data_IF_016907880732
#
_entry.id   IF_016907880732
#
_cell.length_a   1.000
_cell.length_b   1.000
_cell.length_c   1.000
_cell.angle_alpha   90.00
_cell.angle_beta   90.00
_cell.angle_gamma   90.00
#
_symmetry.space_group_name_H-M   'P 1'
#
loop_
_entity.id
_entity.type
_entity.pdbx_description
1 polymer ?
#
# COMPACT_ATOMS: atom_id res chain seq x y z
N UNK A 1 15.67 16.44 -7.24
CA UNK A 1 15.03 15.07 -8.22
C UNK A 1 14.03 14.68 -7.06
N UNK A 2 13.31 13.30 -7.21
CA UNK A 2 12.50 12.97 -6.53
C UNK A 2 12.75 12.39 -5.11
N UNK A 3 13.18 12.57 -3.93
CA UNK A 3 13.26 12.44 -2.76
C UNK A 3 12.15 11.60 -1.49
N UNK A 4 11.17 11.85 -1.87
CA UNK A 4 9.47 11.28 -1.48
C UNK A 4 8.44 10.90 -2.28
N UNK A 5 8.45 9.39 -2.34
CA UNK A 5 7.69 9.16 -3.78
C UNK A 5 6.25 8.09 -3.16
N UNK A 6 5.02 8.70 -2.95
CA UNK A 6 3.99 7.95 -2.09
C UNK A 6 3.61 6.59 -3.34
N UNK A 7 3.68 5.53 -3.13
CA UNK A 7 2.65 4.62 -3.65
C UNK A 7 1.78 4.03 -3.23
N UNK A 8 0.20 4.19 -4.15
CA UNK A 8 -0.56 3.64 -3.33
C UNK A 8 -0.32 1.81 -3.74
N UNK A 9 -1.02 1.04 -3.12
CA UNK A 9 -1.01 -0.35 -3.77
C UNK A 9 -2.47 -0.74 -3.20
N UNK A 10 -3.06 -1.33 -3.83
CA UNK A 10 -4.08 -1.87 -4.07
C UNK A 10 -4.26 -3.87 -3.95
N UNK A 11 -3.07 -3.97 -4.27
CA UNK A 11 -2.99 -5.27 -4.20
C UNK A 11 -2.83 -6.27 -5.75
N UNK A 12 -3.13 -5.38 -6.24
CA UNK A 12 -3.33 -5.90 -7.77
C UNK A 12 -1.94 -6.31 -8.11
N UNK A 13 -2.09 -7.08 -9.34
CA UNK A 13 -0.66 -6.68 -10.55
C UNK A 13 0.18 -5.60 -10.97
N UNK A 14 -0.98 -4.77 -11.02
CA UNK A 14 -0.55 -3.56 -11.98
C UNK A 14 -0.10 -2.85 -10.55
N UNK A 15 -0.40 -2.57 -9.64
CA UNK A 15 0.47 -2.04 -8.38
C UNK A 15 1.71 -2.33 -7.66
N UNK A 16 1.76 -3.43 -7.74
CA UNK A 16 2.91 -4.63 -7.60
C UNK A 16 3.94 -3.59 -8.69
N UNK A 17 3.50 -3.64 -10.54
CA UNK A 17 4.29 -3.52 -11.08
C UNK A 17 4.67 -1.90 -11.05
N UNK A 18 4.12 -0.93 -10.51
CA UNK A 18 4.11 0.36 -10.52
C UNK A 18 4.92 0.57 -9.21
N UNK A 19 5.05 -0.62 -8.08
CA UNK A 19 6.22 -0.24 -7.01
C UNK A 19 7.64 -0.63 -7.56
N UNK A 20 7.59 -1.35 -8.62
CA UNK A 20 8.87 -1.69 -9.24
C UNK A 20 9.69 -0.54 -9.86
N UNK A 21 8.73 -0.26 -10.44
CA UNK A 21 8.56 1.39 -11.39
C UNK A 21 9.52 2.41 -10.07
N UNK A 22 8.72 2.21 -8.84
CA UNK A 22 9.11 3.26 -7.86
C UNK A 22 10.06 3.31 -7.09
N UNK A 23 10.57 1.97 -7.00
CA UNK A 23 11.78 1.87 -6.60
C UNK A 23 13.20 1.93 -7.23
N UNK A 24 13.00 1.75 -8.62
CA UNK A 24 13.94 2.46 -9.99
C UNK A 24 14.41 3.87 -9.92
N UNK A 25 13.04 4.53 -9.93
CA UNK A 25 13.00 5.89 -9.54
C UNK A 25 13.92 6.33 -8.46
N UNK A 26 13.67 6.08 -6.96
CA UNK A 26 13.90 6.06 -5.77
C UNK A 26 15.31 5.18 -5.54
N UNK A 27 15.80 4.49 -6.06
CA UNK A 27 17.54 3.92 -6.31
C UNK A 27 18.59 5.50 -7.13
N UNK A 28 17.69 5.79 -8.59
CA UNK A 28 18.19 6.84 -9.21
C UNK A 28 18.60 8.15 -8.80
N UNK A 29 17.62 8.29 -7.27
CA UNK A 29 17.79 9.70 -7.01
C UNK A 29 17.89 9.52 -5.24
N UNK A 30 18.15 8.91 -4.78
CA UNK A 30 18.51 8.13 -3.21
C UNK A 30 17.33 8.67 -2.53
N UNK A 31 16.23 8.57 -2.80
CA UNK A 31 14.82 8.90 -2.17
C UNK A 31 14.38 7.72 -1.77
N UNK A 32 13.41 7.95 -0.79
CA UNK A 32 12.65 7.11 -0.12
C UNK A 32 10.88 6.90 -0.37
N UNK A 33 10.67 5.61 -0.55
CA UNK A 33 9.27 5.01 -0.69
C UNK A 33 8.54 5.34 0.64
N UNK A 34 7.06 5.90 0.41
CA UNK A 34 5.84 5.71 1.66
C UNK A 34 4.82 5.04 0.60
N UNK A 35 4.67 3.92 1.23
CA UNK A 35 3.51 2.90 0.91
C UNK A 35 2.07 3.51 1.75
N UNK A 36 1.04 3.37 0.51
CA UNK A 36 -0.08 3.82 0.90
C UNK A 36 -1.26 2.21 0.63
N UNK A 37 -2.06 1.91 1.69
CA UNK A 37 -3.22 1.46 0.93
C UNK A 37 -4.85 1.50 1.53
N UNK A 38 -5.51 1.94 0.44
CA UNK A 38 -6.95 2.63 0.99
C UNK A 38 -7.79 1.39 0.92
N UNK A 39 -9.10 1.81 1.66
CA UNK A 39 -9.79 0.88 1.13
C UNK A 39 -11.42 1.74 1.60
N UNK A 40 -12.70 1.61 1.06
CA UNK A 40 -14.11 2.46 1.17
C UNK A 40 -14.46 1.66 2.46
N UNK A 41 -15.22 2.50 3.10
CA UNK A 41 -16.35 2.06 3.95
C UNK A 41 -17.45 2.52 3.80
N UNK A 42 -17.75 3.41 2.69
CA UNK A 42 -18.53 4.65 2.44
C UNK A 42 -20.01 3.97 2.37
N UNK A 43 -20.00 2.34 1.92
CA UNK A 43 -21.00 1.66 1.77
C UNK A 43 -21.61 0.20 2.96
N UNK A 44 -20.88 0.40 3.95
CA UNK A 44 -20.63 -0.05 5.54
C UNK A 44 -21.37 1.12 6.25
N UNK A 45 -21.10 2.20 6.28
CA UNK A 45 -21.49 3.55 7.19
C UNK A 45 -22.89 3.41 6.81
N UNK A 46 -23.87 3.02 6.39
CA UNK A 46 -24.95 2.92 6.22
C UNK A 46 -25.85 1.57 6.47
N UNK A 47 -24.99 0.26 6.41
CA UNK A 47 -25.34 -0.30 7.53
C UNK A 47 -25.92 -0.47 9.12
N UNK A 48 -27.40 -0.57 9.50
CA UNK A 48 -27.71 -0.78 10.89
C UNK A 48 -27.34 -1.59 11.92
N UNK A 49 -26.67 -2.67 11.20
CA UNK A 49 -25.15 -3.61 12.01
C UNK A 49 -24.07 -3.25 12.40
N UNK A 50 -23.48 -3.64 13.36
CA UNK A 50 -21.69 -3.59 13.99
C UNK A 50 -21.28 -4.19 12.98
N UNK A 51 -20.62 -3.41 12.03
CA UNK A 51 -19.70 -3.32 10.72
C UNK A 51 -18.24 -3.35 10.94
N UNK A 52 -17.92 -3.41 12.74
CA UNK A 52 -16.80 -3.43 13.10
C UNK A 52 -15.62 -4.40 12.72
N UNK A 53 -16.12 -5.96 12.50
CA UNK A 53 -15.62 -7.06 12.37
C UNK A 53 -15.66 -7.14 10.73
N UNK A 54 -16.06 -6.61 9.92
CA UNK A 54 -15.65 -6.52 8.80
C UNK A 54 -14.63 -5.36 8.48
N UNK A 55 -14.50 -4.20 9.10
CA UNK A 55 -13.84 -3.33 8.68
C UNK A 55 -12.12 -4.09 9.64
N UNK A 56 -12.31 -4.34 10.42
CA UNK A 56 -10.90 -5.20 11.08
C UNK A 56 -10.12 -5.84 10.22
N UNK A 57 -11.51 -6.81 9.37
CA UNK A 57 -10.87 -7.49 8.25
C UNK A 57 -10.14 -6.60 6.87
N UNK A 58 -11.11 -5.98 6.47
CA UNK A 58 -10.65 -5.15 5.46
C UNK A 58 -9.02 -4.44 5.60
N UNK A 59 -8.80 -3.84 7.42
CA UNK A 59 -7.68 -3.57 7.41
C UNK A 59 -6.46 -4.89 7.87
N UNK A 60 -6.99 -5.99 8.01
CA UNK A 60 -5.98 -7.02 7.97
C UNK A 60 -5.30 -7.62 6.71
N UNK A 61 -6.51 -7.32 5.67
CA UNK A 61 -5.68 -7.63 4.24
C UNK A 61 -5.25 -6.09 4.11
N UNK A 62 -5.58 -4.94 4.06
CA UNK A 62 -4.29 -3.74 3.55
C UNK A 62 -3.57 -3.68 4.23
N UNK A 63 -3.24 -4.33 5.73
CA UNK A 63 -1.75 -4.82 6.23
C UNK A 63 -1.34 -5.76 5.89
N UNK A 64 -1.54 -6.76 5.09
CA UNK A 64 -0.68 -8.03 4.47
C UNK A 64 -0.25 -7.66 3.24
N UNK A 65 -1.07 -6.67 2.22
CA UNK A 65 -0.50 -5.97 1.39
C UNK A 65 0.49 -4.89 1.59
N UNK A 66 0.57 -3.92 2.78
CA UNK A 66 1.84 -3.46 2.67
C UNK A 66 2.82 -4.16 3.54
N UNK A 67 2.86 -5.10 4.41
CA UNK A 67 3.89 -6.28 4.58
C UNK A 67 4.26 -6.76 4.01
N UNK A 68 4.03 -7.36 2.85
CA UNK A 68 4.83 -8.47 1.70
C UNK A 68 5.59 -7.10 0.68
N UNK A 69 4.63 -6.28 0.31
CA UNK A 69 5.32 -5.28 -0.40
C UNK A 69 6.75 -4.70 0.08
N UNK A 70 6.36 -3.62 1.37
CA UNK A 70 7.37 -3.42 2.33
C UNK A 70 8.80 -4.08 2.39
N UNK A 71 8.33 -5.76 2.82
CA UNK A 71 9.97 -6.55 3.07
C UNK A 71 10.82 -6.52 1.48
N UNK A 72 10.00 -6.64 -0.11
CA UNK A 72 10.51 -6.33 -1.08
C UNK A 72 11.30 -4.81 -1.34
N UNK A 73 10.80 -3.98 -0.58
CA UNK A 73 11.25 -2.55 -0.60
C UNK A 73 12.54 -2.94 -0.25
N UNK A 74 12.42 -3.18 1.19
CA UNK A 74 13.80 -3.49 2.48
C UNK A 74 14.75 -4.43 1.98
N UNK A 75 14.62 -5.81 1.09
CA UNK A 75 14.88 -6.17 0.13
C UNK A 75 16.15 -5.59 -0.99
N UNK A 76 16.02 -4.48 -1.10
CA UNK A 76 16.21 -3.33 -2.44
C UNK A 76 17.07 -2.26 -1.69
N UNK A 77 17.62 -2.29 -0.36
CA UNK A 77 17.81 -1.43 0.51
C UNK A 77 17.14 -0.43 0.22
N UNK A 78 15.79 0.08 0.04
CA UNK A 78 15.13 1.34 -0.17
C UNK A 78 14.30 1.21 1.39
#
# INVERSE_FOLDING_TARGET
MFKKILVPLDGSECSRRALEAAIQIAQGFDGGLTLIHVYSIGGLAASPEPVYGFIEAIRKVGSRILEEEKKKVEERDI
#
